data_IF_694987794435
#
_entry.id   IF_694987794435
#
_cell.length_a   1.000
_cell.length_b   1.000
_cell.length_c   1.000
_cell.angle_alpha   90.00
_cell.angle_beta   90.00
_cell.angle_gamma   90.00
#
_symmetry.space_group_name_H-M   'P 1'
#
loop_
_entity.id
_entity.type
_entity.pdbx_description
1 polymer ?
#
# COMPACT_ATOMS: atom_id res chain seq x y z
N UNK A 1 1.98 -10.19 20.60
CA UNK A 1 2.49 -10.45 19.18
C UNK A 1 1.55 -11.88 18.65
N UNK A 2 1.24 -13.18 19.54
CA UNK A 2 0.85 -14.37 18.76
C UNK A 2 -0.90 -13.84 18.42
N UNK A 3 -1.56 -13.42 19.44
CA UNK A 3 -2.70 -12.54 19.64
C UNK A 3 -3.07 -11.45 18.39
N UNK A 4 -2.00 -11.08 17.64
CA UNK A 4 -2.19 -9.95 16.58
C UNK A 4 -2.18 -10.80 15.31
N UNK A 5 -1.17 -11.65 14.94
CA UNK A 5 -1.54 -13.04 13.88
C UNK A 5 -2.30 -13.82 13.73
N UNK A 6 -3.18 -14.34 15.19
CA UNK A 6 -4.45 -15.09 15.02
C UNK A 6 -5.46 -14.34 14.78
N UNK A 7 -5.72 -12.80 15.31
CA UNK A 7 -6.02 -12.69 15.02
C UNK A 7 -6.29 -11.24 13.35
N UNK A 8 -5.11 -11.36 12.80
CA UNK A 8 -4.84 -11.40 11.25
C UNK A 8 -5.37 -12.21 10.37
N UNK A 9 -5.43 -13.47 11.00
CA UNK A 9 -5.10 -15.21 10.43
C UNK A 9 -6.66 -15.41 10.10
N UNK A 10 -7.48 -14.49 11.45
CA UNK A 10 -9.13 -15.01 11.15
C UNK A 10 -9.51 -14.21 10.95
N UNK A 11 -9.50 -12.71 10.93
CA UNK A 11 -9.26 -12.10 9.74
C UNK A 11 -9.74 -11.83 8.28
N UNK A 12 -8.71 -12.80 7.61
CA UNK A 12 -8.47 -13.32 6.33
C UNK A 12 -9.22 -14.32 6.19
N UNK A 13 -9.23 -15.00 6.90
CA UNK A 13 -10.61 -16.49 6.76
C UNK A 13 -12.11 -15.78 6.66
N UNK A 14 -12.41 -14.93 7.90
CA UNK A 14 -13.62 -14.28 7.80
C UNK A 14 -13.90 -13.53 6.56
N UNK A 15 -13.00 -13.03 6.01
CA UNK A 15 -13.24 -12.06 4.81
C UNK A 15 -13.25 -13.04 3.76
N UNK A 16 -12.94 -14.30 3.07
CA UNK A 16 -12.88 -15.14 2.55
C UNK A 16 -14.06 -15.33 2.50
N UNK A 17 -14.45 -15.88 3.70
CA UNK A 17 -16.45 -16.44 4.11
C UNK A 17 -17.04 -15.04 3.35
N UNK A 18 -16.72 -14.37 3.85
CA UNK A 18 -17.60 -13.01 3.10
C UNK A 18 -17.55 -12.31 2.00
N UNK A 19 -16.42 -12.74 1.12
CA UNK A 19 -16.31 -12.71 0.15
C UNK A 19 -17.38 -13.36 -1.01
N UNK A 20 -17.92 -14.49 -0.39
CA UNK A 20 -19.14 -15.58 -1.38
C UNK A 20 -20.22 -14.77 -1.56
N UNK A 21 -20.46 -13.72 -0.38
CA UNK A 21 -21.69 -13.07 -0.41
C UNK A 21 -21.07 -12.11 -1.57
N UNK A 22 -22.33 -11.67 -2.46
CA UNK A 22 -22.50 -10.42 -3.15
C UNK A 22 -22.88 -8.97 -2.55
N UNK A 23 -21.88 -8.68 -1.58
CA UNK A 23 -22.30 -7.75 -0.80
C UNK A 23 -21.61 -6.70 -1.20
N UNK A 24 -22.79 -5.90 -2.31
CA UNK A 24 -22.13 -4.41 -2.75
C UNK A 24 -22.49 -3.64 -2.05
N UNK A 25 -23.48 -3.82 -0.89
CA UNK A 25 -23.98 -3.36 -0.13
C UNK A 25 -23.04 -2.45 0.68
N UNK A 26 -21.71 -3.66 1.72
CA UNK A 26 -21.18 -3.96 2.42
C UNK A 26 -19.74 -2.96 1.69
N UNK A 27 -19.78 -3.14 0.28
CA UNK A 27 -18.95 -1.85 -0.41
C UNK A 27 -19.34 -0.59 -0.30
N UNK A 28 -20.34 -0.48 -0.54
CA UNK A 28 -20.93 1.09 -0.40
C UNK A 28 -21.33 1.79 1.05
N UNK A 29 -21.62 0.63 1.83
CA UNK A 29 -21.24 1.43 3.26
C UNK A 29 -19.99 1.58 4.00
N UNK A 30 -18.67 1.11 3.66
CA UNK A 30 -17.34 1.55 3.93
C UNK A 30 -16.81 2.86 2.58
N UNK A 31 -17.62 2.68 1.41
CA UNK A 31 -17.34 4.23 0.92
C UNK A 31 -17.98 5.00 1.17
N UNK A 32 -19.10 5.31 1.70
CA UNK A 32 -19.86 6.19 2.55
C UNK A 32 -18.91 6.51 3.75
N UNK A 33 -18.45 5.46 4.80
CA UNK A 33 -17.70 5.47 6.02
C UNK A 33 -16.51 6.46 5.87
N UNK A 34 -15.83 5.86 4.76
CA UNK A 34 -14.67 6.38 4.47
C UNK A 34 -14.53 7.75 3.97
N UNK A 35 -15.57 8.29 3.54
CA UNK A 35 -16.22 9.96 2.99
C UNK A 35 -16.56 10.37 4.38
N UNK A 36 -17.24 9.94 5.16
CA UNK A 36 -17.49 10.86 6.36
C UNK A 36 -16.35 11.00 7.29
N UNK A 37 -15.62 9.79 7.51
CA UNK A 37 -14.10 9.71 8.36
C UNK A 37 -13.42 11.18 7.35
N UNK A 38 -12.97 11.00 6.07
CA UNK A 38 -12.36 12.03 5.58
C UNK A 38 -12.99 13.10 5.80
N UNK A 39 -13.91 13.41 5.72
CA UNK A 39 -14.25 14.67 5.80
C UNK A 39 -14.52 15.55 7.34
N UNK A 40 -14.82 14.20 8.62
CA UNK A 40 -14.49 14.72 9.93
C UNK A 40 -13.37 15.25 9.94
N UNK A 41 -12.17 14.22 9.59
CA UNK A 41 -10.64 14.84 9.83
C UNK A 41 -10.32 16.10 9.26
N UNK A 42 -10.64 16.35 7.82
CA UNK A 42 -10.68 18.02 7.33
C UNK A 42 -10.95 18.55 8.37
N UNK A 43 -12.23 18.95 9.34
CA UNK A 43 -12.72 19.51 9.90
C UNK A 43 -12.07 19.13 10.97
N UNK A 44 -11.52 18.55 11.41
CA UNK A 44 -10.55 18.16 12.56
C UNK A 44 -9.11 19.25 12.38
N UNK A 45 -8.61 18.88 11.15
CA UNK A 45 -7.18 19.47 11.13
C UNK A 45 -7.31 20.87 10.39
N UNK A 46 -8.24 21.19 9.79
CA UNK A 46 -8.52 22.69 9.27
C UNK A 46 -8.76 23.38 10.57
N UNK A 47 -9.79 22.77 11.37
CA UNK A 47 -10.13 23.72 12.65
C UNK A 47 -8.63 24.25 13.52
N UNK A 48 -7.34 23.31 13.49
CA UNK A 48 -6.26 23.13 14.30
C UNK A 48 -5.45 24.24 14.05
N UNK A 49 -4.96 25.84 14.57
CA UNK A 49 -4.28 26.12 13.95
C UNK A 49 -2.91 25.88 13.68
N UNK A 50 -2.17 24.92 14.47
CA UNK A 50 -1.24 24.51 14.90
C UNK A 50 -1.16 23.58 13.75
N UNK A 51 -1.91 22.59 12.99
CA UNK A 51 -1.23 21.79 11.86
C UNK A 51 -2.13 22.38 10.81
N UNK A 52 -2.53 23.63 10.47
CA UNK A 52 -2.58 24.52 9.54
C UNK A 52 -1.23 25.71 9.20
N UNK A 53 -0.96 25.69 10.27
CA UNK A 53 0.32 26.63 10.03
C UNK A 53 1.43 25.97 9.88
N UNK A 54 1.70 24.29 10.10
CA UNK A 54 2.81 23.26 9.79
C UNK A 54 1.82 22.99 8.83
N UNK A 55 1.33 23.18 7.59
CA UNK A 55 0.94 22.14 6.50
C UNK A 55 2.16 21.98 5.48
N UNK A 56 3.11 23.49 5.43
CA UNK A 56 3.46 23.18 4.14
C UNK A 56 4.93 22.70 4.61
N UNK A 57 5.20 22.99 5.84
CA UNK A 57 6.47 21.89 6.23
C UNK A 57 6.08 20.36 5.95
N UNK A 58 5.39 19.92 7.11
CA UNK A 58 4.42 18.60 6.86
C UNK A 58 4.29 17.99 5.90
N UNK A 59 3.25 18.55 4.93
CA UNK A 59 3.17 18.29 3.58
C UNK A 59 4.31 18.18 2.67
N UNK A 60 5.40 19.33 2.56
CA UNK A 60 6.73 18.93 2.23
C UNK A 60 7.51 17.57 2.66
N UNK A 61 7.76 17.45 3.98
CA UNK A 61 8.66 16.17 4.26
C UNK A 61 8.13 15.19 4.27
N UNK A 62 6.16 15.36 3.88
CA UNK A 62 5.82 14.13 3.34
C UNK A 62 5.83 13.50 1.85
N UNK A 63 6.03 14.99 1.33
CA UNK A 63 6.26 14.61 -0.42
C UNK A 63 7.42 14.20 -0.29
N UNK A 64 8.52 14.38 -0.16
CA UNK A 64 9.86 14.04 -0.14
C UNK A 64 10.50 12.69 0.50
N UNK A 65 9.39 11.93 1.49
CA UNK A 65 9.30 10.72 1.37
C UNK A 65 8.70 9.76 0.79
N UNK A 66 7.49 10.69 0.31
CA UNK A 66 6.59 9.70 -0.82
C UNK A 66 7.25 9.23 -1.82
N UNK A 67 7.52 10.47 -2.60
CA UNK A 67 8.74 10.38 -3.61
C UNK A 67 9.91 9.69 -3.13
N UNK A 68 10.69 9.33 -1.96
CA UNK A 68 11.97 8.43 -1.98
C UNK A 68 11.24 7.34 -1.99
N UNK A 69 10.25 7.04 -1.36
CA UNK A 69 9.47 5.31 -1.11
C UNK A 69 9.52 4.83 -2.24
N UNK A 70 8.51 5.94 -3.54
CA UNK A 70 8.26 5.35 -4.60
C UNK A 70 9.32 5.36 -5.19
N UNK A 71 10.63 5.88 -5.60
CA UNK A 71 11.74 5.94 -6.27
C UNK A 71 12.99 4.30 -5.38
N UNK A 72 12.63 4.07 -4.23
CA UNK A 72 13.05 3.24 -3.94
C UNK A 72 12.56 2.10 -3.91
N UNK A 73 11.52 1.76 -4.05
CA UNK A 73 10.88 0.88 -4.56
C UNK A 73 10.67 0.67 -5.99
N UNK A 74 10.91 1.68 -6.50
CA UNK A 74 11.22 1.24 -8.35
C UNK A 74 12.61 0.53 -8.85
N UNK A 75 13.39 1.45 -7.69
CA UNK A 75 14.77 1.19 -8.08
C UNK A 75 15.38 -0.27 -7.81
N UNK A 76 14.53 -0.28 -6.84
CA UNK A 76 14.58 -2.27 -5.89
C UNK A 76 13.93 -3.42 -6.77
N UNK A 77 12.48 -3.07 -7.76
CA UNK A 77 12.27 -3.88 -8.42
C UNK A 77 12.95 -3.65 -9.90
N UNK A 78 13.57 -2.95 -10.23
CA UNK A 78 14.35 -2.83 -11.21
C UNK A 78 15.84 -3.87 -11.30
N UNK A 79 16.07 -3.37 -9.77
CA UNK A 79 17.57 -4.38 -9.73
C UNK A 79 17.01 -5.65 -9.73
N UNK A 80 15.99 -6.06 -8.67
CA UNK A 80 14.97 -7.42 -8.92
C UNK A 80 15.33 -8.13 -10.23
N UNK A 81 14.68 -7.14 -11.41
CA UNK A 81 14.25 -7.76 -12.49
C UNK A 81 15.86 -7.64 -13.25
N UNK A 82 16.61 -6.79 -13.17
CA UNK A 82 17.94 -7.41 -13.85
C UNK A 82 18.68 -8.67 -13.14
N UNK A 83 18.63 -8.79 -12.20
CA UNK A 83 19.08 -9.48 -12.02
C UNK A 83 18.13 -10.83 -12.07
N UNK A 84 17.13 -10.87 -11.86
CA UNK A 84 16.41 -12.26 -12.34
C UNK A 84 16.53 -12.66 -13.94
N UNK A 85 16.49 -11.61 -14.87
CA UNK A 85 17.06 -11.58 -16.33
C UNK A 85 18.28 -12.02 -16.36
N UNK A 86 19.49 -11.81 -15.85
CA UNK A 86 20.74 -11.95 -15.63
C UNK A 86 20.41 -13.89 -15.93
N UNK A 87 20.55 -14.24 -14.96
CA UNK A 87 19.87 -15.41 -14.46
C UNK A 87 19.32 -16.00 -15.52
N UNK A 88 18.77 -15.97 -16.63
CA UNK A 88 17.63 -16.61 -17.38
C UNK A 88 18.34 -16.39 -18.87
N UNK A 89 19.27 -15.62 -18.72
CA UNK A 89 20.48 -15.27 -20.09
C UNK A 89 21.11 -16.16 -19.89
N UNK A 90 22.06 -16.25 -18.96
CA UNK A 90 23.30 -17.37 -18.86
C UNK A 90 22.78 -18.57 -18.94
N UNK A 91 21.61 -19.41 -18.92
CA UNK A 91 20.68 -20.75 -18.88
C UNK A 91 20.85 -20.76 -20.52
N UNK A 92 21.28 -20.07 -21.51
CA UNK A 92 20.38 -20.09 -23.16
C UNK A 92 21.93 -20.28 -23.81
N UNK A 93 22.87 -20.34 -23.49
CA UNK A 93 24.20 -20.28 -24.49
C UNK A 93 24.95 -21.69 -24.22
N UNK A 94 24.12 -22.21 -23.01
CA UNK A 94 24.85 -23.57 -22.90
C UNK A 94 24.19 -25.01 -23.89
N UNK A 95 23.36 -24.40 -25.21
CA UNK A 95 22.95 -25.55 -25.91
C UNK A 95 22.86 -25.42 -27.39
N UNK A 96 24.25 -24.88 -28.10
CA UNK A 96 24.24 -24.52 -29.42
C UNK A 96 25.85 -24.52 -29.51
N UNK A 97 26.19 -26.12 -28.90
CA UNK A 97 27.18 -26.52 -29.19
C UNK A 97 27.93 -28.06 -28.68
N UNK A 98 26.71 -29.13 -29.78
CA UNK A 98 26.43 -30.21 -29.73
C UNK A 98 25.75 -30.23 -31.10
#
# INVERSE_FOLDING_TARGET
MFTVIIIMLAGMGLGYVLRAGRFAFVRRAVTVLVWLLLFLLGVEVGTNPRVVGGIGRLGAEAAVLAVAGVLGSAVMAWVLYRVVRGARDDDGDGGQRA
#
